data_IF_209023056420
#
_entry.id   IF_209023056420
#
_cell.length_a   1.000
_cell.length_b   1.000
_cell.length_c   1.000
_cell.angle_alpha   90.00
_cell.angle_beta   90.00
_cell.angle_gamma   90.00
#
_symmetry.space_group_name_H-M   'P 1'
#
loop_
_entity.id
_entity.type
_entity.pdbx_description
1 polymer ?
#
# COMPACT_ATOMS: atom_id res chain seq x y z
N UNK A 1 -25.70 -17.98 4.92
CA UNK A 1 -24.46 -19.13 4.71
C UNK A 1 -24.16 -20.19 5.48
N UNK A 2 -24.88 -21.45 5.33
CA UNK A 2 -25.05 -22.68 6.59
C UNK A 2 -25.29 -23.60 5.69
N UNK A 3 -24.21 -24.69 5.49
CA UNK A 3 -24.24 -25.73 5.13
C UNK A 3 -22.42 -26.73 5.22
N UNK A 4 -21.81 -25.74 5.56
CA UNK A 4 -20.60 -26.36 5.43
C UNK A 4 -19.74 -25.97 6.60
N UNK A 5 -19.08 -27.11 6.95
CA UNK A 5 -18.28 -26.76 8.55
C UNK A 5 -17.06 -25.85 7.74
N UNK A 6 -16.42 -24.81 8.59
CA UNK A 6 -15.43 -24.14 8.97
C UNK A 6 -14.21 -25.50 8.43
N UNK A 7 -13.45 -25.03 7.82
CA UNK A 7 -11.79 -25.61 7.65
C UNK A 7 -10.81 -24.77 7.56
N UNK A 8 -9.95 -25.04 8.80
CA UNK A 8 -9.03 -23.73 8.94
C UNK A 8 -7.60 -23.57 8.17
N UNK A 9 -7.50 -24.99 7.79
CA UNK A 9 -6.29 -25.21 6.61
C UNK A 9 -6.66 -24.63 5.33
N UNK A 10 -8.19 -24.45 4.43
CA UNK A 10 -8.56 -23.50 3.95
C UNK A 10 -7.68 -22.13 3.54
N UNK A 11 -8.29 -21.54 5.37
CA UNK A 11 -7.89 -19.97 5.41
C UNK A 11 -6.11 -20.29 5.61
N UNK A 12 -5.64 -20.53 5.91
CA UNK A 12 -4.20 -20.84 5.83
C UNK A 12 -3.86 -21.30 4.53
N UNK A 13 -3.80 -22.22 3.84
CA UNK A 13 -3.24 -22.45 2.43
C UNK A 13 -3.49 -20.59 1.45
N UNK A 14 -4.82 -20.55 1.50
CA UNK A 14 -5.31 -19.37 0.90
C UNK A 14 -4.61 -17.79 1.68
N UNK A 15 -3.92 -17.55 2.60
CA UNK A 15 -3.13 -16.46 3.04
C UNK A 15 -1.90 -17.34 2.76
N UNK A 16 -0.86 -17.80 2.69
CA UNK A 16 0.06 -18.77 2.25
C UNK A 16 0.26 -18.39 0.89
N UNK A 17 -0.88 -18.52 0.29
CA UNK A 17 -0.59 -18.32 -1.34
C UNK A 17 -0.80 -16.62 -1.89
N UNK A 18 -1.62 -15.87 -0.86
CA UNK A 18 -1.99 -14.41 -1.06
C UNK A 18 -0.37 -14.07 -1.07
N UNK A 19 0.45 -14.19 1.26
CA UNK A 19 1.73 -13.87 0.61
C UNK A 19 2.56 -13.86 -0.21
N UNK A 20 2.34 -14.79 -0.43
CA UNK A 20 3.63 -15.05 -2.00
C UNK A 20 3.38 -14.36 -2.67
N UNK A 21 2.39 -14.60 -3.21
CA UNK A 21 1.69 -13.28 -4.42
C UNK A 21 1.90 -11.92 -4.54
N UNK A 22 1.92 -11.79 -2.96
CA UNK A 22 2.45 -10.29 -2.79
C UNK A 22 3.68 -10.65 -2.80
N UNK A 23 4.27 -10.85 -2.14
CA UNK A 23 6.34 -10.76 -2.24
C UNK A 23 6.58 -11.15 -3.69
N UNK A 24 6.25 -11.70 -4.37
CA UNK A 24 6.29 -11.51 -5.95
C UNK A 24 6.13 -10.51 -6.69
N UNK A 25 4.71 -9.37 -6.46
CA UNK A 25 4.51 -8.38 -6.81
C UNK A 25 5.89 -7.35 -5.97
N UNK A 26 5.76 -7.32 -5.23
CA UNK A 26 7.15 -6.21 -4.24
C UNK A 26 8.09 -6.25 -4.97
N UNK A 27 8.76 -7.88 -5.23
CA UNK A 27 10.25 -8.05 -5.29
C UNK A 27 9.96 -7.74 -7.20
N UNK A 28 9.12 -8.05 -7.81
CA UNK A 28 8.89 -7.60 -9.13
C UNK A 28 8.95 -5.96 -9.04
N UNK A 29 8.87 -5.17 -8.84
CA UNK A 29 8.67 -3.48 -8.15
C UNK A 29 10.16 -3.07 -7.84
N UNK A 30 10.16 -4.35 -7.55
CA UNK A 30 11.57 -3.60 -6.25
C UNK A 30 12.82 -3.57 -8.03
N UNK A 31 12.78 -4.52 -8.43
CA UNK A 31 13.51 -4.92 -9.52
C UNK A 31 13.44 -3.97 -10.50
N UNK A 32 12.49 -3.54 -11.14
CA UNK A 32 11.85 -2.80 -11.96
C UNK A 32 12.32 -0.93 -11.20
N UNK A 33 11.97 -1.04 -10.22
CA UNK A 33 12.35 0.72 -9.14
C UNK A 33 13.91 0.48 -9.52
N UNK A 34 14.72 -0.63 -9.29
CA UNK A 34 16.19 -0.59 -8.96
C UNK A 34 16.85 -0.47 -10.46
N UNK A 35 16.34 -1.07 -11.54
CA UNK A 35 16.44 -0.62 -12.84
C UNK A 35 16.61 0.31 -13.31
N UNK A 36 15.41 1.05 -12.88
CA UNK A 36 15.54 2.29 -13.17
C UNK A 36 15.86 3.67 -12.04
N UNK A 37 17.04 2.72 -11.17
CA UNK A 37 17.91 3.92 -10.55
C UNK A 37 17.46 4.71 -9.16
N UNK A 38 15.64 3.83 -9.15
CA UNK A 38 15.09 4.47 -8.35
C UNK A 38 14.83 3.24 -6.93
N UNK A 39 16.06 4.33 -6.10
CA UNK A 39 16.22 4.36 -4.55
C UNK A 39 14.59 4.55 -4.15
N UNK A 40 14.84 3.71 -2.68
CA UNK A 40 13.59 3.85 -1.27
C UNK A 40 13.60 5.41 -1.37
N UNK A 41 14.59 6.29 -1.40
CA UNK A 41 14.13 7.92 -1.22
C UNK A 41 13.61 8.37 -2.24
N UNK A 42 13.45 7.68 -3.56
CA UNK A 42 13.25 8.39 -4.74
C UNK A 42 11.85 8.73 -5.01
N UNK A 43 10.71 7.82 -4.27
CA UNK A 43 9.26 8.41 -4.18
C UNK A 43 9.06 9.68 -3.18
N UNK A 44 10.19 10.18 -2.63
CA UNK A 44 10.12 11.32 -1.59
C UNK A 44 10.32 12.22 -2.00
N UNK A 45 11.61 12.44 -3.01
CA UNK A 45 12.47 13.12 -3.78
C UNK A 45 10.88 13.55 -5.20
N UNK A 46 10.59 12.45 -5.74
CA UNK A 46 9.50 13.15 -6.91
C UNK A 46 8.49 12.42 -6.70
N UNK A 47 7.59 12.90 -5.64
CA UNK A 47 6.68 12.56 -5.42
C UNK A 47 5.94 13.87 -5.99
N UNK A 48 4.18 13.13 -6.64
CA UNK A 48 3.48 14.39 -7.45
C UNK A 48 3.97 15.76 -7.24
N UNK A 49 3.75 16.83 -7.74
CA UNK A 49 4.61 17.99 -7.88
C UNK A 49 2.66 18.41 -7.58
N UNK A 50 1.92 18.12 -7.75
CA UNK A 50 0.47 18.54 -7.70
C UNK A 50 -0.47 18.20 -6.19
N UNK A 51 0.75 17.44 -5.35
CA UNK A 51 0.37 16.59 -4.25
C UNK A 51 1.04 17.62 -3.35
N UNK A 52 2.31 17.68 -3.55
CA UNK A 52 3.21 18.02 -2.32
C UNK A 52 4.32 19.13 -2.69
N UNK A 53 4.62 19.74 -3.86
CA UNK A 53 5.65 20.76 -4.39
C UNK A 53 5.06 21.63 -3.68
N UNK A 54 5.89 22.39 -2.79
CA UNK A 54 5.38 23.98 -2.83
C UNK A 54 6.46 25.22 -3.95
N UNK A 55 5.76 26.32 -4.04
CA UNK A 55 6.32 27.08 -4.58
C UNK A 55 7.31 28.25 -4.54
N UNK A 56 8.38 28.44 -4.19
CA UNK A 56 8.81 29.98 -3.64
C UNK A 56 8.18 30.73 -3.22
N UNK A 57 8.09 31.59 -2.45
CA UNK A 57 7.02 32.48 -2.02
C UNK A 57 5.50 31.87 -1.51
N UNK A 58 5.55 30.97 -1.63
CA UNK A 58 3.85 30.37 -0.85
C UNK A 58 3.89 30.45 0.05
N UNK A 59 2.42 31.08 1.07
CA UNK A 59 1.99 31.53 1.77
C UNK A 59 1.88 30.13 2.40
N UNK A 60 2.57 30.11 4.31
CA UNK A 60 2.34 28.70 4.81
C UNK A 60 0.73 28.85 5.25
N UNK A 61 0.19 28.02 5.01
CA UNK A 61 -0.97 27.39 5.06
C UNK A 61 -1.44 26.84 6.43
N UNK A 62 -1.97 27.08 7.41
CA UNK A 62 -2.56 26.31 8.44
C UNK A 62 -2.26 24.77 8.71
N UNK A 63 -2.99 24.09 7.07
CA UNK A 63 -3.27 22.46 6.96
C UNK A 63 -2.27 22.47 5.59
N UNK A 64 -1.39 22.11 5.51
CA UNK A 64 -0.71 22.06 4.19
C UNK A 64 -0.68 20.52 3.37
N UNK A 65 -1.85 19.40 3.97
CA UNK A 65 -2.10 18.42 3.22
C UNK A 65 -3.39 17.74 3.66
N UNK A 66 -4.11 17.21 2.71
CA UNK A 66 -5.10 16.59 2.86
C UNK A 66 -4.76 15.26 2.90
N UNK A 67 -4.98 14.32 3.32
CA UNK A 67 -4.51 12.88 3.73
C UNK A 67 -6.37 12.40 3.77
N UNK A 68 -6.59 11.05 2.46
CA UNK A 68 -7.44 10.33 3.00
C UNK A 68 -6.57 9.36 3.12
N UNK A 69 -7.31 8.40 4.12
CA UNK A 69 -7.18 7.17 3.94
C UNK A 69 -8.13 6.13 3.67
N UNK A 70 -8.52 5.16 3.16
CA UNK A 70 -9.18 4.02 3.41
C UNK A 70 -8.98 3.64 4.93
N UNK A 71 -10.30 3.61 5.53
CA UNK A 71 -10.34 2.88 6.72
C UNK A 71 -9.95 1.51 7.24
N UNK A 72 -9.12 1.03 6.17
CA UNK A 72 -9.50 -0.39 5.96
C UNK A 72 -10.39 -1.42 6.98
N UNK A 73 -11.88 -0.77 6.03
CA UNK A 73 -12.98 -1.72 6.83
C UNK A 73 -13.10 -3.01 6.24
N UNK A 74 -12.08 -3.85 5.27
CA UNK A 74 -12.31 -4.92 5.12
C UNK A 74 -11.40 -5.93 6.08
N UNK A 75 -10.21 -5.66 6.25
CA UNK A 75 -9.70 -6.11 7.62
C UNK A 75 -10.01 -6.09 9.26
N UNK A 76 -10.90 -4.80 9.25
CA UNK A 76 -12.11 -4.94 10.66
C UNK A 76 -13.08 -6.32 10.22
N UNK A 77 -13.25 -6.69 9.46
CA UNK A 77 -13.97 -7.88 8.98
C UNK A 77 -13.40 -9.25 9.22
N UNK A 78 -12.29 -9.46 9.63
CA UNK A 78 -11.51 -10.83 9.50
C UNK A 78 -11.29 -11.20 10.81
N UNK A 79 -10.98 -10.44 11.85
CA UNK A 79 -10.86 -10.51 13.36
C UNK A 79 -12.67 -10.59 13.65
N UNK A 80 -13.11 -11.86 13.50
CA UNK A 80 -14.47 -12.39 14.17
C UNK A 80 -14.11 -13.96 14.82
#
# INVERSE_FOLDING_TARGET
>A
MHGTVYRPYLCQQFSIAYDLYLDIHRRTDERVMSLLGRDSKWRMKHVCPACMYKLEGEDKLIFEMLITMDGNDLLKRVLR
#
